data_IF_647484826222
#
_entry.id   IF_647484826222
#
_cell.length_a   1.000
_cell.length_b   1.000
_cell.length_c   1.000
_cell.angle_alpha   90.00
_cell.angle_beta   90.00
_cell.angle_gamma   90.00
#
_symmetry.space_group_name_H-M   'P 1'
#
loop_
_entity.id
_entity.type
_entity.pdbx_description
1 polymer ?
#
# COMPACT_ATOMS: atom_id res chain seq x y z
N UNK A 1 -6.04 21.01 7.03
CA UNK A 1 -4.89 22.67 6.91
C UNK A 1 -4.49 22.43 7.85
N UNK A 2 -4.41 22.98 9.23
CA UNK A 2 -4.13 22.96 10.04
C UNK A 2 -3.31 21.99 11.17
N UNK A 3 -3.61 20.94 11.12
CA UNK A 3 -3.10 19.92 11.56
C UNK A 3 -2.01 18.66 11.04
N UNK A 4 -1.56 19.29 9.44
CA UNK A 4 -0.63 18.94 8.14
C UNK A 4 0.69 19.44 8.94
N UNK A 5 0.74 20.75 9.16
CA UNK A 5 2.14 21.32 9.50
C UNK A 5 2.45 20.95 10.95
N UNK A 6 1.40 20.88 11.76
CA UNK A 6 1.70 20.17 13.30
C UNK A 6 2.47 18.76 13.22
N UNK A 7 1.72 18.06 12.28
CA UNK A 7 2.18 16.63 12.15
C UNK A 7 4.01 16.56 11.44
N UNK A 8 4.27 17.51 10.43
CA UNK A 8 5.40 17.72 10.08
C UNK A 8 6.16 18.15 10.92
N UNK A 9 6.48 18.99 12.00
CA UNK A 9 7.00 19.25 13.04
C UNK A 9 6.94 18.45 14.03
N UNK A 10 5.57 17.69 14.38
CA UNK A 10 6.82 16.82 15.39
C UNK A 10 7.21 15.40 15.01
N UNK A 11 6.93 14.68 13.97
CA UNK A 11 7.55 14.12 13.66
C UNK A 11 8.84 13.90 13.67
N UNK A 12 9.75 15.17 12.78
CA UNK A 12 11.54 15.01 12.76
C UNK A 12 11.45 15.72 14.23
N UNK A 13 11.04 16.02 15.07
CA UNK A 13 11.43 16.60 16.21
C UNK A 13 11.65 15.13 17.26
N UNK A 14 10.38 13.92 17.13
CA UNK A 14 10.36 13.15 17.79
C UNK A 14 11.95 11.73 17.56
N UNK A 15 12.06 12.11 16.01
CA UNK A 15 13.19 11.32 15.46
C UNK A 15 14.79 12.03 15.67
N UNK A 16 14.63 13.08 16.33
CA UNK A 16 15.90 13.99 16.56
C UNK A 16 15.63 13.34 17.93
N UNK A 17 14.69 13.41 19.29
CA UNK A 17 14.61 13.09 20.38
C UNK A 17 15.25 11.40 20.55
N UNK A 18 14.98 10.38 19.60
CA UNK A 18 14.68 9.07 19.60
C UNK A 18 16.55 9.09 19.35
N UNK A 19 17.31 9.54 18.28
CA UNK A 19 18.53 9.94 17.61
C UNK A 19 19.17 9.82 18.87
N UNK A 20 19.35 11.22 19.81
CA UNK A 20 20.16 11.58 20.63
C UNK A 20 20.02 10.36 22.01
N UNK A 21 18.51 9.92 22.40
CA UNK A 21 18.68 8.91 23.41
C UNK A 21 19.34 8.00 23.22
N UNK A 22 19.26 7.38 21.83
CA UNK A 22 20.03 6.28 21.59
C UNK A 22 21.33 5.86 20.79
N UNK A 23 21.65 7.54 20.86
CA UNK A 23 23.24 7.47 20.39
C UNK A 23 24.09 7.85 21.80
N UNK A 24 23.24 8.17 22.61
CA UNK A 24 23.68 8.50 24.24
C UNK A 24 23.71 7.37 24.96
N UNK A 25 23.23 5.76 24.55
CA UNK A 25 23.28 4.46 25.16
C UNK A 25 24.37 4.07 24.39
N UNK A 26 24.15 4.05 22.79
CA UNK A 26 25.31 3.27 22.08
C UNK A 26 26.40 3.92 21.15
N UNK A 27 26.39 5.00 21.28
CA UNK A 27 27.24 6.28 20.62
C UNK A 27 26.98 6.21 19.43
N UNK A 28 27.16 7.69 18.95
CA UNK A 28 26.68 8.24 17.71
C UNK A 28 27.15 7.18 16.21
N UNK A 29 28.16 7.18 16.18
CA UNK A 29 29.13 5.89 15.34
C UNK A 29 28.18 4.74 15.12
N UNK A 30 28.05 4.26 16.06
CA UNK A 30 26.70 2.83 15.85
C UNK A 30 25.71 3.22 16.05
N UNK A 31 24.84 4.95 16.34
CA UNK A 31 23.62 4.90 15.77
C UNK A 31 23.62 5.28 13.97
N UNK A 32 24.18 6.06 13.41
CA UNK A 32 24.74 6.74 12.15
C UNK A 32 25.03 5.04 11.52
N UNK A 33 25.55 3.64 12.17
CA UNK A 33 25.72 2.74 11.24
C UNK A 33 24.56 1.76 11.67
N UNK A 34 23.68 1.58 12.61
CA UNK A 34 22.58 1.02 12.48
C UNK A 34 21.34 1.50 11.57
N UNK A 35 21.72 3.00 11.40
CA UNK A 35 20.41 3.54 10.51
C UNK A 35 20.68 3.29 9.14
N UNK A 36 21.93 3.66 9.06
CA UNK A 36 22.67 3.03 7.64
C UNK A 36 22.03 1.50 7.14
N UNK A 37 22.22 0.60 8.00
CA UNK A 37 22.06 -0.28 7.76
C UNK A 37 20.59 -0.76 7.86
N UNK A 38 19.76 -0.23 8.60
CA UNK A 38 18.44 -0.33 8.42
C UNK A 38 17.72 0.11 7.09
N UNK A 39 18.40 1.71 6.71
CA UNK A 39 18.03 1.67 5.43
C UNK A 39 18.60 0.84 4.31
N UNK A 40 19.55 0.68 4.23
CA UNK A 40 20.15 -0.54 3.58
C UNK A 40 19.19 -1.41 3.20
N UNK A 41 18.78 -2.10 4.08
CA UNK A 41 18.08 -3.12 4.56
C UNK A 41 16.91 -3.41 3.85
N UNK A 42 16.26 -2.05 4.00
CA UNK A 42 14.55 -1.35 3.40
C UNK A 42 15.13 -1.26 1.94
N UNK A 43 15.89 -0.85 1.61
CA UNK A 43 16.32 -0.58 0.00
C UNK A 43 16.10 -2.19 -0.96
N UNK A 44 16.39 -2.53 -0.29
CA UNK A 44 16.77 -4.59 -0.62
C UNK A 44 16.00 -4.83 -0.62
N UNK A 45 14.98 -4.44 0.46
CA UNK A 45 13.78 -5.02 0.36
C UNK A 45 12.48 -5.09 -0.84
N UNK A 46 12.86 -3.48 -1.13
CA UNK A 46 11.99 -2.28 -1.93
C UNK A 46 12.37 -3.23 -3.33
N UNK A 47 13.91 -3.16 -3.51
CA UNK A 47 14.30 -3.90 -4.50
C UNK A 47 13.39 -5.49 -5.08
N UNK A 48 13.21 -6.06 -3.60
CA UNK A 48 12.71 -7.98 -3.75
C UNK A 48 11.67 -8.01 -4.08
N UNK A 49 10.79 -7.29 -3.45
CA UNK A 49 9.25 -6.95 -3.47
C UNK A 49 8.55 -6.27 -4.78
N UNK A 50 9.38 -5.00 -5.19
CA UNK A 50 9.17 -4.45 -6.30
C UNK A 50 8.94 -4.87 -7.31
N UNK A 51 9.78 -5.71 -7.96
CA UNK A 51 9.97 -6.19 -9.41
C UNK A 51 8.89 -6.96 -9.21
N UNK A 52 8.52 -7.86 -8.01
CA UNK A 52 7.54 -8.98 -8.20
C UNK A 52 6.38 -8.06 -8.33
N UNK A 53 6.04 -7.30 -7.52
CA UNK A 53 4.77 -6.50 -7.70
C UNK A 53 4.56 -5.93 -9.05
N UNK A 54 5.67 -5.08 -9.95
CA UNK A 54 5.60 -4.83 -10.83
C UNK A 54 5.34 -6.21 -12.05
N UNK A 55 5.72 -7.10 -12.21
CA UNK A 55 5.81 -8.27 -12.62
C UNK A 55 3.74 -8.66 -12.50
N UNK A 56 3.46 -8.66 -11.58
CA UNK A 56 2.11 -9.37 -10.99
C UNK A 56 0.98 -7.89 -11.41
N UNK A 57 1.26 -6.85 -11.28
CA UNK A 57 0.44 -5.95 -11.52
C UNK A 57 0.14 -5.88 -13.49
N UNK A 58 1.36 -5.95 -14.06
CA UNK A 58 1.77 -6.58 -15.65
C UNK A 58 0.57 -7.74 -15.96
N UNK A 59 0.96 -8.38 -15.39
CA UNK A 59 -0.21 -9.53 -15.66
C UNK A 59 -1.51 -9.49 -15.45
N UNK A 60 -1.92 -8.68 -14.22
CA UNK A 60 -3.05 -8.74 -13.75
C UNK A 60 -3.80 -7.69 -14.77
N UNK A 61 -3.51 -7.15 -15.73
CA UNK A 61 -3.77 -5.81 -16.73
C UNK A 61 -3.74 -7.09 -17.84
N UNK A 62 -2.65 -7.58 -18.28
CA UNK A 62 -2.77 -8.86 -19.64
C UNK A 62 -4.34 -9.52 -19.34
N UNK A 63 -5.17 -10.26 -18.03
CA UNK A 63 -6.03 -11.04 -18.25
C UNK A 63 -7.17 -10.33 -17.95
N UNK A 64 -7.34 -8.85 -18.11
CA UNK A 64 -8.60 -8.01 -17.99
C UNK A 64 -9.17 -8.14 -16.39
N UNK A 65 -8.17 -8.34 -15.67
CA UNK A 65 -8.46 -8.44 -14.22
C UNK A 65 -7.96 -6.99 -14.02
N UNK A 66 -8.61 -5.95 -12.81
CA UNK A 66 -8.39 -4.40 -11.96
C UNK A 66 -6.98 -4.63 -11.06
N UNK A 67 -5.87 -4.55 -11.69
CA UNK A 67 -4.51 -4.46 -10.69
C UNK A 67 -4.55 -3.94 -9.16
N UNK A 68 -5.88 -3.71 -8.62
CA UNK A 68 -6.13 -2.64 -7.58
C UNK A 68 -4.86 -3.13 -6.13
N UNK A 69 -5.15 -4.68 -5.97
CA UNK A 69 -3.99 -4.76 -4.94
C UNK A 69 -2.80 -4.80 -5.67
N UNK A 70 -2.24 -5.10 -6.75
CA UNK A 70 -1.04 -4.66 -7.05
C UNK A 70 -0.66 -3.37 -6.78
N UNK A 71 -1.30 -2.30 -7.31
CA UNK A 71 -1.54 -0.54 -6.85
C UNK A 71 -1.38 -0.50 -5.51
N UNK A 72 -1.97 -1.01 -5.26
CA UNK A 72 -1.94 -0.31 -3.76
C UNK A 72 -0.65 -0.98 -2.96
N UNK A 73 -0.17 -2.07 -3.24
CA UNK A 73 1.09 -2.68 -2.99
C UNK A 73 2.24 -1.90 -2.95
N UNK A 74 2.47 -1.60 -4.46
CA UNK A 74 3.36 -0.91 -4.79
C UNK A 74 3.41 0.46 -4.35
N UNK A 75 2.36 1.30 -3.76
CA UNK A 75 2.32 2.23 -2.88
C UNK A 75 2.79 2.37 -1.82
N UNK A 76 2.33 1.06 -0.93
CA UNK A 76 3.18 0.86 0.44
C UNK A 76 4.16 0.70 0.57
N UNK A 77 5.07 -0.07 -0.55
CA UNK A 77 6.45 0.59 -1.24
C UNK A 77 7.49 1.50 -0.85
N UNK A 78 6.65 2.11 -1.86
CA UNK A 78 6.92 3.52 -1.76
C UNK A 78 7.18 4.11 -0.91
N UNK A 79 6.42 4.31 0.20
CA UNK A 79 6.15 5.06 1.00
C UNK A 79 7.16 4.40 2.27
N UNK A 80 6.98 3.20 2.10
CA UNK A 80 8.24 2.58 3.12
C UNK A 80 9.56 3.15 3.09
N UNK A 81 9.56 3.15 1.47
CA UNK A 81 10.67 3.16 1.30
C UNK A 81 11.21 4.56 1.50
N UNK A 82 9.98 5.36 1.10
CA UNK A 82 10.56 6.92 1.52
C UNK A 82 10.81 7.15 3.06
N UNK A 83 10.10 6.66 3.84
CA UNK A 83 10.04 6.69 5.51
C UNK A 83 11.56 6.05 5.81
N UNK A 84 12.16 4.65 5.38
CA UNK A 84 13.29 4.65 5.33
C UNK A 84 14.63 5.48 5.19
N UNK A 85 14.52 6.17 4.46
CA UNK A 85 15.47 7.09 3.26
C UNK A 85 15.27 8.20 4.33
N UNK A 86 14.60 8.69 4.97
CA UNK A 86 14.94 9.76 5.97
C UNK A 86 15.28 8.99 7.43
N UNK A 87 16.60 9.19 7.88
CA UNK A 87 16.75 8.38 8.90
C UNK A 87 16.45 8.91 10.21
N UNK A 88 15.15 8.08 10.80
CA UNK A 88 14.65 7.93 12.20
C UNK A 88 14.34 6.60 11.90
N UNK A 89 14.70 6.33 13.73
CA UNK A 89 14.58 4.93 14.62
C UNK A 89 12.73 4.90 14.34
N UNK A 90 11.67 5.80 14.91
CA UNK A 90 10.57 5.59 14.55
C UNK A 90 9.68 5.58 13.53
N UNK A 91 10.04 6.31 12.26
CA UNK A 91 10.08 6.20 11.06
C UNK A 91 10.23 4.98 10.42
N UNK A 92 12.27 4.31 10.74
CA UNK A 92 12.00 3.45 10.09
C UNK A 92 11.73 2.11 10.37
N UNK A 93 11.06 2.30 11.90
CA UNK A 93 10.03 1.17 12.42
C UNK A 93 9.19 0.55 11.41
N UNK A 94 8.63 2.03 11.15
CA UNK A 94 6.89 1.77 10.71
C UNK A 94 7.54 1.32 9.72
N UNK A 95 8.55 2.18 8.81
CA UNK A 95 8.78 1.63 7.18
C UNK A 95 9.09 0.10 7.20
N UNK A 96 9.60 -0.50 7.94
CA UNK A 96 10.30 -2.18 8.16
C UNK A 96 8.64 -2.64 8.00
N UNK A 97 7.73 -2.02 9.20
CA UNK A 97 6.37 -2.82 9.45
C UNK A 97 5.49 -2.72 8.27
N UNK A 98 5.97 -1.85 7.29
CA UNK A 98 4.85 -1.30 5.77
C UNK A 98 5.46 -1.81 4.78
N UNK A 99 6.61 -2.27 5.07
CA UNK A 99 7.75 -3.64 4.00
C UNK A 99 7.23 -4.87 3.96
N UNK A 100 6.85 -5.01 5.27
CA UNK A 100 6.51 -6.50 5.25
C UNK A 100 4.87 -6.69 4.93
N UNK A 101 5.14 -7.91 3.78
CA UNK A 101 3.76 -8.19 3.02
C UNK A 101 2.80 -8.63 4.00
N UNK A 102 2.57 -9.21 5.35
CA UNK A 102 1.70 -9.85 6.08
C UNK A 102 1.31 -8.33 6.81
N UNK A 103 1.78 -7.24 7.11
CA UNK A 103 0.98 -6.46 7.49
C UNK A 103 0.29 -5.66 6.48
N UNK A 104 0.58 -5.96 5.17
CA UNK A 104 -0.38 -5.16 4.12
C UNK A 104 -1.62 -6.30 4.09
N UNK A 105 -1.54 -7.34 4.26
CA UNK A 105 -2.82 -7.98 4.29
C UNK A 105 -3.53 -7.76 5.64
N UNK A 106 -3.30 -7.71 6.72
CA UNK A 106 -3.97 -7.58 7.74
C UNK A 106 -4.28 -6.15 7.66
N UNK A 107 -3.99 -4.90 7.18
CA UNK A 107 -4.15 -3.94 6.93
C UNK A 107 -5.68 -3.58 6.01
N UNK A 108 -5.32 -4.55 4.65
CA UNK A 108 -6.60 -5.27 3.53
C UNK A 108 -7.69 -5.67 4.43
N UNK A 109 -7.36 -6.55 5.38
CA UNK A 109 -8.47 -7.42 6.20
C UNK A 109 -9.21 -6.58 7.10
N UNK A 110 -8.62 -5.40 7.32
CA UNK A 110 -8.91 -4.39 8.57
C UNK A 110 -10.11 -3.51 7.86
N UNK A 111 -9.24 -2.51 6.82
CA UNK A 111 -9.92 -1.62 6.13
C UNK A 111 -10.83 -2.70 4.99
N UNK A 112 -11.19 -3.65 4.60
CA UNK A 112 -11.74 -4.74 4.03
C UNK A 112 -13.18 -4.97 5.07
N UNK A 113 -13.61 -4.14 5.79
CA UNK A 113 -15.03 -4.38 6.41
C UNK A 113 -15.86 -5.95 6.19
N UNK A 114 -16.06 -7.18 6.83
CA UNK A 114 -16.33 -7.81 6.39
C UNK A 114 -17.85 -7.88 6.33
N UNK A 115 -17.89 -6.03 6.60
CA UNK A 115 -20.22 -6.12 6.25
C UNK A 115 -19.90 -5.99 4.51
N UNK A 116 -19.42 -6.61 3.59
CA UNK A 116 -19.79 -6.26 2.02
C UNK A 116 -19.50 -8.10 1.41
N UNK A 117 -19.12 -8.41 2.00
CA UNK A 117 -19.37 -9.66 1.07
C UNK A 117 -19.98 -11.12 1.62
N UNK A 118 -20.93 -10.72 2.29
CA UNK A 118 -21.72 -11.17 2.97
C UNK A 118 -23.39 -11.23 2.47
N UNK A 119 -23.54 -9.96 1.84
CA UNK A 119 -24.23 -9.45 0.54
C UNK A 119 -24.69 -9.23 -0.68
N UNK A 120 -24.08 -10.73 -1.33
CA UNK A 120 -24.22 -10.73 -3.07
C UNK A 120 -23.75 -11.91 -3.26
N UNK A 121 -24.59 -12.83 -2.48
CA UNK A 121 -25.09 -14.17 -2.88
C UNK A 121 -26.56 -14.41 -3.37
N UNK A 122 -27.26 -13.09 -3.03
CA UNK A 122 -29.15 -13.09 -3.41
C UNK A 122 -29.33 -11.87 -3.67
N UNK A 123 -29.08 -11.39 -4.87
CA UNK A 123 -30.19 -10.69 -5.12
C UNK A 123 -30.00 -11.19 -7.21
N UNK A 124 -30.79 -11.65 -7.62
CA UNK A 124 -30.87 -11.44 -9.41
C UNK A 124 -30.44 -11.53 -10.25
N UNK A 125 -29.89 -13.37 -10.97
CA UNK A 125 -30.50 -13.04 -12.09
C UNK A 125 -31.13 -11.68 -12.91
N UNK A 126 -30.21 -10.81 -13.67
CA UNK A 126 -31.41 -10.09 -15.00
C UNK A 126 -30.34 -11.11 -15.86
N UNK A 127 -30.56 -11.85 -16.33
CA UNK A 127 -31.11 -12.39 -17.70
C UNK A 127 -32.13 -10.90 -18.42
N UNK A 128 -31.09 -10.46 -19.26
CA UNK A 128 -31.54 -9.75 -20.42
C UNK A 128 -32.57 -10.55 -21.30
N UNK A 129 -33.94 -10.83 -21.18
CA UNK A 129 -34.38 -11.37 -22.14
C UNK A 129 -34.60 -10.38 -23.20
N UNK A 130 -34.51 -10.72 -23.83
CA UNK A 130 -34.49 -10.33 -25.23
C UNK A 130 -35.87 -10.72 -25.89
N UNK A 131 -37.03 -9.76 -25.41
CA UNK A 131 -38.12 -9.59 -26.23
C UNK A 131 -37.76 -9.10 -27.78
N UNK A 132 -38.06 -10.11 -28.44
CA UNK A 132 -37.72 -10.02 -30.15
C UNK A 132 -39.18 -8.94 -30.63
N UNK A 133 -38.97 -7.68 -30.53
CA UNK A 133 -39.93 -7.17 -30.75
C UNK A 133 -39.84 -7.75 -32.60
N UNK A 134 -41.16 -8.31 -33.25
CA UNK A 134 -41.06 -8.73 -34.30
C UNK A 134 -41.70 -6.83 -34.94
N UNK A 135 -40.49 -6.41 -35.76
CA UNK A 135 -40.68 -5.47 -36.70
C UNK A 135 -41.58 -5.89 -37.60
N UNK A 136 -43.15 -5.35 -38.12
CA UNK A 136 -43.73 -5.79 -39.02
C UNK A 136 -43.42 -4.81 -40.04
N UNK A 137 -43.03 -5.34 -41.06
CA UNK A 137 -42.84 -5.15 -42.41
C UNK A 137 -43.49 -3.99 -43.23
N UNK A 138 -44.06 -3.16 -42.64
CA UNK A 138 -45.72 -2.48 -42.78
C UNK A 138 -45.27 -0.63 -43.34
N UNK A 139 -43.59 -0.53 -42.85
CA UNK A 139 -43.52 0.78 -43.02
C UNK A 139 -42.25 0.74 -44.12
N UNK A 140 -42.85 0.70 -45.04
CA UNK A 140 -41.76 1.31 -46.48
C UNK A 140 -43.16 1.15 -48.02
N UNK A 141 -43.64 2.20 -47.24
CA UNK A 141 -44.30 3.18 -48.47
C UNK A 141 -43.82 4.82 -48.15
#
# INVERSE_FOLDING_TARGET
MQFTILFLIIVPLIEIYFMIKIGAVIGAFNTILATLLTAAAGLYFVKLQGISTLYSAVNSIRNDQTPFKEILSGFCLIIAALFLIIPGFFTDTIGILLLIPFTRNIILKIFVNEENLNKSNNHDVNTIEIEAEEIDERDKQ
#
